data_IF_671943982785
#
_entry.id   IF_671943982785
#
_cell.length_a   1.000
_cell.length_b   1.000
_cell.length_c   1.000
_cell.angle_alpha   90.00
_cell.angle_beta   90.00
_cell.angle_gamma   90.00
#
_symmetry.space_group_name_H-M   'P 1'
#
loop_
_entity.id
_entity.type
_entity.pdbx_description
1 polymer ?
#
# COMPACT_ATOMS: atom_id res chain seq x y z
N UNK A 1 4.13 -27.10 11.97
CA UNK A 1 2.95 -26.53 11.33
C UNK A 1 3.30 -25.85 10.44
N UNK A 2 2.97 -25.63 9.29
CA UNK A 2 2.92 -24.94 8.01
C UNK A 2 2.06 -24.54 7.55
N UNK A 3 0.87 -24.54 8.55
CA UNK A 3 -0.38 -23.54 8.08
C UNK A 3 0.08 -21.88 7.65
N UNK A 4 1.51 -21.45 8.18
CA UNK A 4 1.62 -19.95 7.80
C UNK A 4 1.55 -20.19 6.41
N UNK A 5 2.37 -20.85 5.71
CA UNK A 5 2.72 -20.41 3.78
C UNK A 5 0.96 -20.47 3.40
N UNK A 6 0.06 -21.45 4.01
CA UNK A 6 -1.80 -21.49 3.29
C UNK A 6 -2.40 -20.22 3.44
N UNK A 7 -1.70 -18.99 4.52
CA UNK A 7 -2.57 -18.24 5.03
C UNK A 7 -1.83 -16.79 5.00
N UNK A 8 -0.68 -17.26 3.91
CA UNK A 8 0.10 -15.99 3.57
C UNK A 8 -0.81 -14.93 2.82
N UNK A 9 -1.79 -15.14 2.18
CA UNK A 9 -2.92 -14.35 1.11
C UNK A 9 -3.65 -13.21 2.26
N UNK A 10 -4.09 -14.32 3.01
CA UNK A 10 -5.08 -14.14 4.13
C UNK A 10 -4.03 -12.83 5.03
N UNK A 11 -2.93 -13.03 5.48
CA UNK A 11 -2.06 -12.46 6.13
C UNK A 11 -1.68 -10.76 5.52
N UNK A 12 -1.60 -11.04 3.99
CA UNK A 12 -1.20 -9.60 3.00
C UNK A 12 -2.74 -9.03 3.29
N UNK A 13 -3.54 -9.68 2.92
CA UNK A 13 -5.17 -9.19 2.82
C UNK A 13 -5.48 -8.40 3.92
N UNK A 14 -5.19 -8.47 5.59
CA UNK A 14 -5.36 -8.35 6.72
C UNK A 14 -4.61 -6.50 6.56
N UNK A 15 -3.05 -6.90 6.41
CA UNK A 15 -2.23 -5.74 6.26
C UNK A 15 -2.93 -5.07 4.71
N UNK A 16 -3.37 -5.41 4.29
CA UNK A 16 -3.85 -4.22 3.21
C UNK A 16 -5.76 -3.69 3.50
N UNK A 17 -6.26 -4.29 4.66
CA UNK A 17 -7.65 -3.96 5.18
C UNK A 17 -7.07 -2.43 5.95
N UNK A 18 -6.27 -2.76 6.85
CA UNK A 18 -5.46 -2.02 7.84
C UNK A 18 -4.66 -0.54 7.07
N UNK A 19 -4.26 -0.56 5.94
CA UNK A 19 -3.65 0.31 5.27
C UNK A 19 -5.02 1.58 4.69
N UNK A 20 -6.20 0.23 4.25
CA UNK A 20 -7.33 1.03 3.59
C UNK A 20 -7.96 1.41 4.72
N UNK A 21 -7.74 1.46 6.21
CA UNK A 21 -8.58 1.63 7.24
C UNK A 21 -8.04 2.98 7.46
N UNK A 22 -7.16 3.15 7.95
CA UNK A 22 -6.24 4.19 7.84
C UNK A 22 -6.15 5.11 7.11
N UNK A 23 -6.40 4.70 5.74
CA UNK A 23 -6.62 5.69 4.56
C UNK A 23 -8.10 6.49 4.76
N UNK A 24 -9.08 5.26 5.07
CA UNK A 24 -10.22 6.04 5.07
C UNK A 24 -10.67 7.18 6.57
N UNK A 25 -9.44 6.87 7.23
CA UNK A 25 -9.50 8.04 8.40
C UNK A 25 -8.37 9.00 8.32
N UNK A 26 -8.21 9.54 7.02
CA UNK A 26 -7.12 10.15 6.72
C UNK A 26 -5.85 10.34 7.65
N UNK A 27 -5.51 9.02 7.88
CA UNK A 27 -4.04 9.03 9.17
C UNK A 27 -3.47 8.63 8.26
N UNK A 28 -2.55 9.44 7.65
CA UNK A 28 -0.96 9.58 6.89
C UNK A 28 -0.39 8.83 8.18
N UNK A 29 0.15 9.47 9.03
CA UNK A 29 1.10 9.22 10.38
C UNK A 29 0.63 7.72 10.45
N UNK A 30 -0.59 6.93 10.34
CA UNK A 30 -0.69 5.58 10.46
C UNK A 30 -0.69 4.43 9.55
N UNK A 31 -0.59 5.37 7.95
CA UNK A 31 -0.53 4.88 6.62
C UNK A 31 1.37 4.64 6.71
N UNK A 32 2.06 5.87 7.63
CA UNK A 32 3.61 5.74 7.14
C UNK A 32 4.11 4.49 8.46
N UNK A 33 3.73 4.22 9.40
CA UNK A 33 3.76 3.12 9.90
C UNK A 33 3.74 1.98 9.74
N UNK A 34 2.52 1.42 8.47
CA UNK A 34 3.09 0.14 8.21
C UNK A 34 4.11 -0.25 6.79
N UNK A 35 4.69 1.04 6.81
CA UNK A 35 6.34 0.84 6.11
C UNK A 35 7.34 -0.06 7.28
N UNK A 36 8.33 -0.55 6.30
CA UNK A 36 9.46 -0.91 7.09
C UNK A 36 10.00 0.75 7.52
N UNK A 37 10.94 0.40 7.94
CA UNK A 37 12.16 1.66 8.50
C UNK A 37 12.93 2.24 7.07
N UNK A 38 13.38 1.92 6.46
CA UNK A 38 13.63 2.20 5.43
C UNK A 38 12.66 1.75 4.04
N UNK A 39 11.33 1.94 4.29
CA UNK A 39 10.55 1.57 3.26
C UNK A 39 10.64 2.66 2.01
N UNK A 40 9.90 2.69 0.93
CA UNK A 40 9.83 3.06 -0.36
C UNK A 40 8.87 3.14 -1.23
N UNK A 41 8.45 4.30 -1.14
CA UNK A 41 7.10 4.57 -2.06
C UNK A 41 7.96 5.03 -3.76
N UNK A 42 7.53 4.54 -5.06
CA UNK A 42 7.56 4.79 -5.99
C UNK A 42 6.54 5.24 -6.86
N UNK A 43 6.00 6.24 -6.61
CA UNK A 43 5.26 6.64 -7.33
C UNK A 43 5.04 7.11 -8.74
N UNK A 44 3.72 7.11 -9.65
CA UNK A 44 3.54 7.31 -11.01
C UNK A 44 4.00 9.23 -11.07
N UNK A 45 5.14 9.74 -11.77
CA UNK A 45 5.37 11.11 -12.24
C UNK A 45 6.30 11.10 -11.29
N UNK A 46 6.79 10.75 -10.00
CA UNK A 46 7.84 11.48 -8.85
C UNK A 46 8.61 10.81 -8.95
N UNK A 47 9.85 11.15 -8.43
CA UNK A 47 10.48 10.35 -7.28
C UNK A 47 10.81 9.62 -6.42
N UNK A 48 11.87 9.01 -6.15
CA UNK A 48 11.54 8.38 -5.03
C UNK A 48 10.63 8.83 -3.90
N UNK A 49 10.17 7.85 -3.26
CA UNK A 49 9.81 8.68 -1.49
C UNK A 49 10.65 7.60 -0.62
N UNK A 50 11.13 8.33 0.28
CA UNK A 50 12.17 7.55 1.02
C UNK A 50 11.28 7.45 2.59
N UNK A 51 11.77 6.38 3.39
CA UNK A 51 11.73 6.41 4.92
C UNK A 51 10.31 7.25 5.54
N UNK A 52 9.91 6.57 6.53
CA UNK A 52 8.79 6.82 7.04
C UNK A 52 7.96 8.46 6.92
N UNK A 53 9.04 9.35 7.55
CA UNK A 53 8.77 10.75 7.92
C UNK A 53 8.61 11.46 5.78
N UNK A 54 8.73 11.11 4.94
CA UNK A 54 8.22 11.24 3.80
C UNK A 54 7.70 11.09 3.35
N UNK A 55 7.38 9.72 3.56
CA UNK A 55 6.27 8.31 3.12
C UNK A 55 4.49 9.22 3.77
N UNK A 56 4.64 9.24 5.05
CA UNK A 56 3.84 10.19 5.85
C UNK A 56 3.08 11.21 5.13
N UNK A 57 4.35 11.91 4.55
CA UNK A 57 4.01 13.74 3.89
C UNK A 57 3.58 13.39 2.52
N UNK A 58 3.89 12.34 1.82
CA UNK A 58 3.40 12.03 0.73
C UNK A 58 1.47 11.73 0.60
N UNK A 59 1.31 10.91 1.37
CA UNK A 59 0.14 10.78 1.68
C UNK A 59 -0.89 11.50 2.30
N UNK A 60 -0.22 12.31 3.03
CA UNK A 60 -0.93 13.18 3.79
C UNK A 60 -1.07 14.40 2.73
N UNK A 61 -0.39 14.63 1.14
CA UNK A 61 -0.64 15.16 0.48
C UNK A 61 -1.76 14.70 -0.32
N UNK A 62 -2.21 13.55 -0.41
CA UNK A 62 -2.68 12.97 -1.51
C UNK A 62 -3.78 12.85 -1.22
N UNK A 63 -4.16 12.78 0.63
CA UNK A 63 -5.18 13.05 1.47
C UNK A 63 -5.68 14.74 0.92
N UNK A 64 -5.16 15.48 1.19
CA UNK A 64 -5.35 16.97 1.32
C UNK A 64 -5.99 17.26 -0.38
N UNK A 65 -5.37 16.39 -1.50
CA UNK A 65 -5.79 16.80 -2.67
C UNK A 65 -7.30 16.35 -2.82
N UNK A 66 -8.04 15.74 -1.79
CA UNK A 66 -9.47 14.83 -1.81
C UNK A 66 -9.42 13.73 -1.94
N UNK A 67 -8.56 12.68 -2.13
CA UNK A 67 -8.57 11.24 -1.88
C UNK A 67 -9.02 10.70 -0.32
N UNK A 68 -10.12 10.51 -0.18
CA UNK A 68 -10.72 9.77 0.39
C UNK A 68 -11.02 8.39 1.27
N UNK A 69 -10.49 7.54 -0.02
CA UNK A 69 -10.61 6.53 -0.05
C UNK A 69 -9.50 5.49 -0.56
N UNK A 70 -8.84 4.10 -0.85
CA UNK A 70 -7.86 3.36 -1.19
C UNK A 70 -8.69 2.53 -1.44
N UNK A 71 -9.08 1.58 -2.16
CA UNK A 71 -9.50 0.08 -2.45
C UNK A 71 -8.34 -0.76 -3.06
N UNK A 72 -7.83 -1.96 -2.86
CA UNK A 72 -6.79 -2.65 -2.99
C UNK A 72 -7.72 -4.16 -3.25
N UNK A 73 -7.51 -4.41 -5.05
CA UNK A 73 -7.89 -5.71 -4.81
C UNK A 73 -6.02 -6.62 -5.12
N UNK A 74 -6.73 -7.73 -4.08
CA UNK A 74 -5.42 -8.70 -4.68
C UNK A 74 -5.56 -9.43 -5.74
N UNK A 75 -4.33 -9.32 -6.59
CA UNK A 75 -4.84 -10.12 -7.78
C UNK A 75 -3.29 -11.72 -7.54
N UNK A 76 -2.49 -11.49 -6.98
CA UNK A 76 -1.62 -12.24 -6.40
C UNK A 76 -0.37 -12.49 -5.34
N UNK A 77 -0.71 -12.89 -4.98
CA UNK A 77 0.91 -13.01 -3.53
C UNK A 77 1.25 -14.32 -3.65
N UNK A 78 2.70 -14.05 -4.04
CA UNK A 78 4.13 -14.91 -4.12
C UNK A 78 5.02 -15.03 -3.00
N UNK A 79 5.11 -16.00 -2.29
CA UNK A 79 6.25 -15.75 -1.10
C UNK A 79 7.92 -15.84 -1.87
N UNK A 80 8.99 -15.03 -1.86
CA UNK A 80 10.36 -15.48 -2.45
C UNK A 80 11.24 -15.32 -1.24
N UNK A 81 11.24 -16.62 -0.44
CA UNK A 81 12.26 -16.56 0.52
C UNK A 81 11.66 -15.66 1.82
N UNK A 82 12.36 -14.72 2.36
CA UNK A 82 11.44 -14.03 3.40
C UNK A 82 10.88 -12.75 3.23
N UNK A 83 10.82 -12.60 1.86
CA UNK A 83 9.92 -11.72 1.74
C UNK A 83 8.84 -11.75 0.97
N UNK A 84 7.37 -11.21 0.81
CA UNK A 84 6.29 -11.35 0.05
C UNK A 84 6.11 -10.05 -1.42
N UNK A 85 5.91 -11.04 -2.41
CA UNK A 85 5.63 -10.15 -3.32
C UNK A 85 4.22 -10.25 -3.84
N UNK A 86 3.43 -8.87 -3.99
CA UNK A 86 2.16 -8.44 -3.62
C UNK A 86 1.75 -7.61 -5.19
N UNK A 87 0.32 -8.29 -6.25
CA UNK A 87 0.39 -7.96 -7.46
C UNK A 87 -1.12 -7.53 -7.38
N UNK A 88 -1.81 -6.21 -7.46
CA UNK A 88 -2.74 -5.57 -7.62
C UNK A 88 -3.42 -4.63 -8.40
N UNK A 89 -4.45 -4.18 -7.87
CA UNK A 89 -5.27 -3.20 -8.56
C UNK A 89 -5.65 -2.36 -7.52
N UNK A 90 -5.75 -0.85 -7.83
CA UNK A 90 -5.89 0.11 -7.11
C UNK A 90 -7.13 0.91 -7.36
N UNK A 91 -7.73 1.13 -6.67
CA UNK A 91 -8.63 2.80 -7.00
C UNK A 91 -8.69 3.14 -5.95
N UNK A 92 -8.54 4.88 -5.97
CA UNK A 92 -8.58 5.73 -5.28
C UNK A 92 -9.65 6.55 -5.46
N UNK A 93 -10.49 6.86 -4.45
CA UNK A 93 -11.93 7.24 -4.52
C UNK A 93 -12.09 8.84 -3.85
N UNK A 94 -12.53 9.58 -4.14
CA UNK A 94 -13.02 10.80 -3.61
C UNK A 94 -14.28 10.71 -2.42
N UNK A 95 -14.85 12.28 -2.12
CA UNK A 95 -16.03 11.56 -1.04
C UNK A 95 -16.82 11.15 -1.23
N UNK A 96 -16.99 11.49 -2.92
CA UNK A 96 -18.31 10.91 -3.10
C UNK A 96 -18.36 9.82 -3.85
N UNK A 97 -17.62 8.94 -3.66
CA UNK A 97 -17.08 7.37 -4.01
C UNK A 97 -16.30 7.81 -5.59
N UNK A 98 -16.34 8.71 -6.35
CA UNK A 98 -16.06 9.07 -7.61
C UNK A 98 -14.83 8.57 -7.71
N UNK A 99 -14.25 7.56 -8.63
CA UNK A 99 -13.39 6.74 -8.91
C UNK A 99 -11.89 8.33 -9.39
N UNK A 100 -10.81 8.87 -8.68
CA UNK A 100 -10.31 9.77 -8.97
C UNK A 100 -9.00 8.99 -9.50
N UNK A 101 -8.47 7.96 -9.52
CA UNK A 101 -7.41 7.24 -10.48
C UNK A 101 -7.69 6.04 -9.90
N UNK A 102 -7.11 4.84 -10.97
CA UNK A 102 -7.13 3.54 -10.42
C UNK A 102 -5.85 2.88 -11.69
N UNK A 103 -5.50 1.99 -10.96
CA UNK A 103 -4.07 1.03 -11.95
C UNK A 103 -3.67 -0.10 -11.29
N UNK A 104 -2.75 -0.23 -11.39
CA UNK A 104 -1.96 -1.85 -10.71
C UNK A 104 -0.54 -1.29 -9.74
N UNK A 105 -0.53 -2.06 -8.87
CA UNK A 105 0.63 -1.81 -8.12
C UNK A 105 1.33 -3.53 -7.84
N UNK A 106 2.86 -3.00 -7.04
CA UNK A 106 3.52 -4.54 -6.82
C UNK A 106 4.04 -3.77 -5.35
N UNK A 107 3.82 -4.66 -4.63
CA UNK A 107 4.41 -4.02 -2.82
C UNK A 107 5.23 -5.47 -2.71
N UNK A 108 6.09 -5.18 -2.52
CA UNK A 108 7.53 -6.02 -1.87
C UNK A 108 6.92 -5.71 -0.36
N UNK A 109 6.83 -6.90 0.48
CA UNK A 109 6.46 -6.93 2.03
C UNK A 109 7.71 -7.80 2.85
N UNK A 110 7.69 -7.19 4.34
CA UNK A 110 9.05 -7.81 5.03
C UNK A 110 8.68 -7.60 6.13
N UNK A 111 8.92 -8.54 6.87
CA UNK A 111 8.64 -8.74 8.45
C UNK A 111 9.53 -7.72 9.20
N UNK A 112 9.28 -6.83 9.97
CA UNK A 112 9.92 -6.07 10.97
C UNK A 112 9.05 -6.04 12.42
N UNK A 113 9.85 -6.58 13.31
CA UNK A 113 8.92 -6.81 14.85
C UNK A 113 8.05 -7.61 14.71
N UNK A 114 7.75 -8.77 13.70
CA UNK A 114 7.03 -9.70 13.68
C UNK A 114 5.72 -9.52 13.01
N UNK A 115 5.80 -8.26 12.05
CA UNK A 115 4.22 -7.71 12.08
C UNK A 115 4.90 -7.66 9.93
N UNK A 116 4.17 -7.77 9.16
CA UNK A 116 4.23 -8.02 8.09
C UNK A 116 3.95 -6.24 7.27
N UNK A 117 5.33 -5.50 6.87
CA UNK A 117 5.66 -4.22 6.52
C UNK A 117 5.52 -3.83 4.81
N UNK A 118 4.82 -3.18 4.57
CA UNK A 118 5.25 -2.67 3.10
C UNK A 118 6.88 -2.30 3.25
N UNK A 119 7.83 -2.57 2.39
CA UNK A 119 9.41 -2.33 2.04
C UNK A 119 9.23 -1.46 0.76
N UNK A 120 8.46 -2.06 -0.33
CA UNK A 120 8.47 -1.03 -1.93
C UNK A 120 7.64 -1.25 -2.46
N UNK A 121 6.97 -0.36 -2.73
CA UNK A 121 5.82 0.27 -2.70
C UNK A 121 5.32 1.01 -4.45
N UNK A 122 5.06 0.13 -5.14
CA UNK A 122 5.14 0.96 -6.58
C UNK A 122 3.77 0.35 -7.09
N UNK A 123 3.40 1.61 -7.76
CA UNK A 123 2.03 1.79 -8.78
C UNK A 123 2.60 2.39 -9.78
N UNK A 124 1.59 2.00 -10.77
CA UNK A 124 1.04 3.06 -11.36
C UNK A 124 -0.83 3.45 -12.31
N UNK A 125 -0.66 4.34 -12.88
CA UNK A 125 -2.16 4.81 -13.03
C UNK A 125 -2.34 3.89 -14.24
N UNK A 126 -3.43 3.43 -14.54
CA UNK A 126 -4.46 2.46 -15.88
C UNK A 126 -4.83 3.50 -16.38
N UNK A 127 -5.24 4.99 -16.24
CA UNK A 127 -5.83 6.02 -16.86
C UNK A 127 -4.99 6.19 -18.05
N UNK A 128 -5.43 6.87 -19.17
CA UNK A 128 -4.89 7.51 -19.78
C UNK A 128 -5.22 9.31 -19.82
N UNK A 129 -4.62 10.03 -20.14
CA UNK A 129 -4.77 11.28 -19.67
C UNK A 129 -5.87 11.87 -20.79
#
# INVERSE_FOLDING_TARGET
>A
MTTQTTNIRDDIRKADDVFEKNFSQGNAAGIAELYTNDGMLLPTGSDFVKGKEAIRDFWQGAINMGIKEAKLDIVEVEVQGNVVVEVGHYQLKGAGGDVLDQGKYIVIWKQEGGQWKLHRDIWNTSRTA
#
